data_IF_491173058049
#
_entry.id   IF_491173058049
#
_cell.length_a   1.000
_cell.length_b   1.000
_cell.length_c   1.000
_cell.angle_alpha   90.00
_cell.angle_beta   90.00
_cell.angle_gamma   90.00
#
_symmetry.space_group_name_H-M   'P 1'
#
loop_
_entity.id
_entity.type
_entity.pdbx_description
1 polymer ?
#
# COMPACT_ATOMS: atom_id res chain seq x y z
N UNK A 1 -14.37 75.99 -16.77
CA UNK A 1 -14.01 74.51 -16.46
C UNK A 1 -15.62 73.99 -15.47
N UNK A 2 -15.56 74.86 -14.64
CA UNK A 2 -17.48 74.07 -13.89
C UNK A 2 -18.33 73.64 -15.03
N UNK A 3 -18.48 74.27 -16.16
CA UNK A 3 -19.72 74.28 -16.83
C UNK A 3 -19.55 72.68 -17.52
N UNK A 4 -18.34 73.01 -17.87
CA UNK A 4 -17.74 71.60 -18.92
C UNK A 4 -18.01 69.95 -18.00
N UNK A 5 -17.82 70.70 -16.92
CA UNK A 5 -17.87 69.08 -15.83
C UNK A 5 -18.81 68.79 -15.58
N UNK A 6 -20.10 69.95 -15.14
CA UNK A 6 -21.47 69.99 -15.16
C UNK A 6 -21.93 68.79 -16.13
N UNK A 7 -21.88 69.50 -17.40
CA UNK A 7 -22.11 68.94 -18.66
C UNK A 7 -21.48 66.93 -18.93
N UNK A 8 -20.43 66.91 -18.48
CA UNK A 8 -20.11 65.40 -18.66
C UNK A 8 -20.50 64.65 -17.45
N UNK A 9 -21.08 65.43 -16.47
CA UNK A 9 -21.76 64.60 -15.04
C UNK A 9 -23.12 64.68 -15.72
N UNK A 10 -24.04 65.08 -16.53
CA UNK A 10 -25.55 65.04 -16.95
C UNK A 10 -25.41 63.93 -18.09
N UNK A 11 -24.19 63.90 -19.13
CA UNK A 11 -24.04 62.80 -20.22
C UNK A 11 -23.70 61.36 -19.23
N UNK A 12 -23.50 61.34 -18.45
CA UNK A 12 -22.49 60.17 -17.45
C UNK A 12 -24.04 59.71 -17.17
N UNK A 13 -25.19 60.50 -16.01
CA UNK A 13 -26.32 60.32 -15.57
C UNK A 13 -27.37 59.99 -16.65
N UNK A 14 -27.22 60.42 -17.69
CA UNK A 14 -28.03 59.98 -18.98
C UNK A 14 -27.89 58.49 -19.86
N UNK A 15 -26.75 58.18 -19.42
CA UNK A 15 -26.11 56.61 -20.36
C UNK A 15 -27.19 55.52 -19.78
N UNK A 16 -27.71 54.93 -21.11
CA UNK A 16 -28.16 53.62 -20.76
C UNK A 16 -27.50 52.36 -19.45
N UNK A 17 -26.54 52.66 -19.54
CA UNK A 17 -25.11 51.74 -18.17
C UNK A 17 -25.54 52.20 -16.99
N UNK A 18 -25.64 53.73 -16.88
CA UNK A 18 -26.26 54.15 -15.59
C UNK A 18 -27.61 54.16 -14.70
N UNK A 19 -28.69 54.01 -15.78
CA UNK A 19 -29.85 54.03 -15.59
C UNK A 19 -29.95 53.28 -14.38
N UNK A 20 -29.93 51.82 -14.73
CA UNK A 20 -30.08 50.73 -13.58
C UNK A 20 -29.29 51.14 -12.64
N UNK A 21 -28.09 51.55 -12.54
CA UNK A 21 -26.86 51.38 -11.25
C UNK A 21 -27.60 52.78 -10.37
N UNK A 22 -28.56 53.84 -11.12
CA UNK A 22 -29.03 54.85 -10.62
C UNK A 22 -30.34 54.89 -9.58
N UNK A 23 -31.32 54.00 -10.79
CA UNK A 23 -32.32 53.20 -10.11
C UNK A 23 -32.28 52.62 -8.85
N UNK A 24 -31.07 51.44 -9.14
CA UNK A 24 -30.70 50.50 -7.76
C UNK A 24 -30.55 50.86 -6.60
N UNK A 25 -29.71 52.49 -7.14
CA UNK A 25 -28.85 53.33 -6.01
C UNK A 25 -30.25 53.90 -5.30
N UNK A 26 -31.42 54.51 -6.03
CA UNK A 26 -32.33 55.09 -5.19
C UNK A 26 -33.28 54.41 -5.19
N UNK A 27 -33.78 53.06 -5.09
CA UNK A 27 -34.40 51.86 -4.63
C UNK A 27 -33.84 51.54 -3.05
N UNK A 28 -32.42 51.46 -3.22
CA UNK A 28 -31.58 51.28 -1.27
C UNK A 28 -31.96 52.58 -1.31
N UNK A 29 -31.88 53.93 -1.32
CA UNK A 29 -32.25 54.96 -0.51
C UNK A 29 -33.84 55.08 0.30
N UNK A 30 -34.64 55.01 -1.16
CA UNK A 30 -35.82 54.59 -0.46
C UNK A 30 -36.63 53.19 0.54
N UNK A 31 -35.59 52.22 0.18
CA UNK A 31 -36.28 51.13 1.27
C UNK A 31 -35.28 50.61 2.09
N UNK A 32 -34.69 51.59 3.06
CA UNK A 32 -33.65 51.70 4.39
C UNK A 32 -33.95 50.00 4.64
N UNK A 33 -35.09 49.40 5.05
CA UNK A 33 -35.41 47.95 5.48
C UNK A 33 -34.38 47.25 4.95
N UNK A 34 -34.98 47.15 3.77
CA UNK A 34 -33.99 45.99 2.50
C UNK A 34 -32.83 46.28 1.79
N UNK A 35 -32.61 47.71 2.30
CA UNK A 35 -30.56 47.96 2.27
C UNK A 35 -30.46 46.88 3.48
N UNK A 36 -30.44 47.29 4.59
CA UNK A 36 -30.10 46.63 6.18
C UNK A 36 -30.27 44.73 5.11
N UNK A 37 -31.28 44.32 4.85
CA UNK A 37 -31.41 43.33 4.49
C UNK A 37 -30.34 43.02 3.25
N UNK A 38 -30.74 43.18 2.26
CA UNK A 38 -29.66 42.89 1.38
C UNK A 38 -28.13 42.66 1.89
N UNK A 39 -27.73 44.14 2.38
CA UNK A 39 -26.29 43.85 2.97
C UNK A 39 -26.14 42.87 4.22
N UNK A 40 -26.99 42.48 4.30
CA UNK A 40 -26.56 41.88 5.75
C UNK A 40 -26.86 40.47 5.15
N UNK A 41 -27.74 39.68 4.21
CA UNK A 41 -27.59 38.50 2.89
C UNK A 41 -26.27 38.37 2.59
N UNK A 42 -25.43 39.37 1.95
CA UNK A 42 -24.29 39.29 1.34
C UNK A 42 -23.63 39.18 2.24
N UNK A 43 -23.35 39.77 3.32
CA UNK A 43 -22.32 39.34 4.49
C UNK A 43 -22.61 37.47 5.10
N UNK A 44 -23.58 37.15 5.19
CA UNK A 44 -24.11 36.35 5.36
C UNK A 44 -23.45 35.43 4.74
N UNK A 45 -24.13 35.47 3.28
CA UNK A 45 -23.60 34.58 2.24
C UNK A 45 -21.94 34.50 2.29
N UNK A 46 -21.12 35.56 2.16
CA UNK A 46 -20.00 35.25 2.45
C UNK A 46 -19.15 34.73 3.63
N UNK A 47 -19.90 34.59 4.68
CA UNK A 47 -19.72 33.91 5.97
C UNK A 47 -19.82 32.51 5.39
N UNK A 48 -21.20 32.32 5.32
CA UNK A 48 -21.16 30.87 4.76
C UNK A 48 -20.28 30.11 4.21
N UNK A 49 -20.00 31.12 3.27
CA UNK A 49 -18.62 30.69 1.82
C UNK A 49 -17.63 30.45 2.60
N UNK A 50 -17.22 31.31 3.67
CA UNK A 50 -15.76 30.82 4.07
C UNK A 50 -15.93 29.38 5.37
N UNK A 51 -17.35 29.35 5.86
CA UNK A 51 -17.51 28.81 6.55
C UNK A 51 -17.44 26.82 5.67
N UNK A 52 -17.99 26.85 4.85
CA UNK A 52 -18.11 25.79 3.75
C UNK A 52 -15.98 25.84 3.04
N UNK A 53 -15.89 27.08 3.19
CA UNK A 53 -14.43 26.74 2.48
C UNK A 53 -13.50 26.20 3.42
N UNK A 54 -13.78 26.36 4.67
CA UNK A 54 -13.07 25.56 6.06
C UNK A 54 -13.29 24.28 5.89
N UNK A 55 -14.41 23.87 5.86
CA UNK A 55 -14.62 22.53 6.57
C UNK A 55 -14.33 21.78 4.98
N UNK A 56 -14.17 22.15 3.56
CA UNK A 56 -13.77 21.69 2.19
C UNK A 56 -12.47 22.07 2.06
N UNK A 57 -11.69 22.39 2.76
CA UNK A 57 -10.28 23.35 2.51
C UNK A 57 -9.45 21.42 2.63
N UNK A 58 -9.04 21.23 2.54
CA UNK A 58 -7.80 20.15 2.65
C UNK A 58 -6.91 20.50 3.80
N UNK A 59 -7.05 19.71 4.88
CA UNK A 59 -6.18 19.66 5.68
C UNK A 59 -4.78 19.78 5.63
N UNK A 60 -4.14 20.52 6.01
CA UNK A 60 -2.78 21.04 6.22
C UNK A 60 -1.85 19.54 6.46
N UNK A 61 -1.49 19.07 5.56
CA UNK A 61 -0.71 17.86 5.81
C UNK A 61 0.59 18.45 5.95
N UNK A 62 1.16 17.66 7.49
CA UNK A 62 2.51 18.31 7.90
C UNK A 62 3.17 17.28 7.04
N UNK A 63 3.10 16.14 6.72
CA UNK A 63 4.25 15.05 6.16
C UNK A 63 3.74 14.62 4.42
N UNK A 64 5.00 15.12 3.83
CA UNK A 64 4.66 14.95 2.39
C UNK A 64 4.55 13.50 1.79
N UNK A 65 4.36 13.80 0.44
CA UNK A 65 3.84 12.07 0.62
C UNK A 65 5.32 10.99 0.17
N UNK A 66 6.37 11.62 -0.23
CA UNK A 66 7.47 10.82 0.54
C UNK A 66 7.78 10.47 1.57
N UNK A 67 7.80 10.98 2.82
CA UNK A 67 7.41 10.50 3.74
C UNK A 67 6.36 9.76 4.22
N UNK A 68 5.27 9.82 4.07
CA UNK A 68 4.42 8.46 3.54
C UNK A 68 4.20 7.46 2.81
N UNK A 69 5.78 7.20 1.81
CA UNK A 69 5.72 6.02 1.04
C UNK A 69 5.54 4.72 2.32
N UNK A 70 4.89 3.88 1.40
CA UNK A 70 4.14 2.85 1.98
C UNK A 70 5.46 1.58 1.66
N UNK A 71 6.59 1.78 0.72
CA UNK A 71 7.24 1.31 -0.19
C UNK A 71 8.86 1.61 0.19
N UNK A 72 9.81 1.16 0.64
CA UNK A 72 11.07 1.77 1.33
C UNK A 72 12.16 0.61 0.40
N UNK A 73 13.25 0.74 0.46
CA UNK A 73 14.40 0.01 -0.60
C UNK A 73 15.51 -0.09 0.60
N UNK A 74 16.14 -0.49 0.91
CA UNK A 74 17.42 -0.27 2.04
C UNK A 74 18.42 -0.08 0.58
N UNK A 75 18.95 1.15 1.51
CA UNK A 75 20.06 1.77 0.49
C UNK A 75 21.35 0.93 0.18
N UNK A 76 21.34 0.01 1.03
CA UNK A 76 22.74 -1.30 0.95
C UNK A 76 22.80 -2.42 0.23
N UNK A 77 21.28 -1.96 -0.45
CA UNK A 77 20.81 -3.33 -1.42
C UNK A 77 20.42 -4.52 -1.23
N UNK A 78 20.63 -4.71 0.10
CA UNK A 78 19.84 -6.06 1.20
C UNK A 78 18.27 -6.16 1.10
N UNK A 79 17.71 -5.57 0.42
CA UNK A 79 16.05 -6.03 0.34
C UNK A 79 15.30 -4.84 0.27
N UNK A 80 13.79 -4.98 0.45
CA UNK A 80 12.77 -3.92 0.29
C UNK A 80 11.72 -4.46 1.45
N UNK A 81 11.11 -3.51 2.13
CA UNK A 81 10.23 -3.91 2.68
C UNK A 81 8.98 -2.40 2.91
N UNK A 82 8.10 -3.10 2.59
CA UNK A 82 6.75 -2.47 2.20
C UNK A 82 5.44 -2.59 3.87
N UNK A 83 5.14 -1.12 3.63
CA UNK A 83 3.59 -1.46 4.76
C UNK A 83 2.71 -1.70 3.91
N UNK A 84 1.89 -2.51 4.04
CA UNK A 84 1.14 -3.26 3.23
C UNK A 84 -0.41 -2.34 3.95
N UNK A 85 -0.98 -2.64 5.38
CA UNK A 85 -1.52 -2.15 5.99
C UNK A 85 -1.68 -1.59 6.78
N UNK A 86 -2.22 -0.46 7.46
CA UNK A 86 -2.32 0.57 8.68
C UNK A 86 -3.50 0.19 9.31
N UNK A 87 -3.65 -0.21 10.32
CA UNK A 87 -5.05 -0.04 11.31
C UNK A 87 -4.86 0.97 13.00
N UNK A 88 -5.68 1.66 13.02
CA UNK A 88 -5.95 2.53 14.27
C UNK A 88 -7.12 2.32 14.72
N UNK A 89 -7.11 1.46 16.09
CA UNK A 89 -8.33 1.67 17.12
C UNK A 89 -8.44 2.15 17.94
N UNK A 90 -9.00 3.75 18.01
CA UNK A 90 -8.92 4.71 19.05
C UNK A 90 -9.57 4.75 20.22
N UNK A 91 -10.44 3.58 20.42
CA UNK A 91 -11.50 2.57 21.30
C UNK A 91 -10.41 2.08 22.16
N UNK A 92 -9.17 1.00 21.70
CA UNK A 92 -8.45 0.35 22.82
C UNK A 92 -7.13 0.89 22.69
N UNK A 93 -6.34 2.33 22.00
CA UNK A 93 -5.29 2.63 21.54
C UNK A 93 -4.24 1.67 20.85
N UNK A 94 -4.66 1.54 20.12
CA UNK A 94 -3.79 0.05 19.09
C UNK A 94 -3.67 0.63 17.87
N UNK A 95 -2.49 0.31 17.62
CA UNK A 95 -2.38 0.23 16.32
C UNK A 95 -1.64 -1.10 15.53
N UNK A 96 -2.37 -1.46 14.48
CA UNK A 96 -1.89 -2.87 13.40
C UNK A 96 -1.29 -2.30 12.68
N UNK A 97 0.25 -2.68 11.81
CA UNK A 97 0.72 -2.28 10.78
C UNK A 97 1.22 -4.27 10.28
N UNK A 98 0.74 -3.77 8.85
CA UNK A 98 1.43 -5.26 8.57
C UNK A 98 2.32 -4.91 7.35
N UNK A 99 3.57 -5.51 7.45
CA UNK A 99 4.96 -5.05 6.69
C UNK A 99 5.06 -6.79 5.93
N UNK A 100 5.12 -6.38 4.58
CA UNK A 100 6.15 -7.25 3.73
C UNK A 100 7.27 -7.39 2.99
N UNK A 101 8.07 -8.50 3.68
CA UNK A 101 9.79 -7.66 3.34
C UNK A 101 10.23 -9.28 2.06
N UNK A 102 10.83 -8.53 1.77
CA UNK A 102 11.68 -9.03 0.23
C UNK A 102 13.39 -8.82 0.78
N UNK A 103 14.06 -10.26 0.55
CA UNK A 103 15.72 -10.65 0.81
C UNK A 103 16.08 -10.24 -0.70
N UNK A 104 17.12 -9.31 -0.97
CA UNK A 104 17.55 -9.49 -2.42
C UNK A 104 19.03 -9.86 -2.32
N UNK A 105 19.61 -10.49 -1.13
CA UNK A 105 21.06 -11.05 -0.68
C UNK A 105 21.11 -12.43 -1.01
N UNK A 106 19.51 -13.21 -1.00
CA UNK A 106 19.44 -14.96 -1.29
C UNK A 106 19.08 -14.86 -2.84
N UNK A 107 19.22 -16.30 -3.23
CA UNK A 107 18.66 -16.57 -4.75
C UNK A 107 17.15 -16.94 -4.26
N UNK A 108 17.31 -17.59 -3.08
CA UNK A 108 16.08 -17.87 -2.53
C UNK A 108 14.44 -17.34 -2.40
N UNK A 109 13.72 -17.03 -2.74
CA UNK A 109 12.20 -15.86 -2.68
C UNK A 109 11.90 -15.95 -1.24
N UNK A 110 12.73 -15.19 -0.23
CA UNK A 110 11.82 -15.49 0.99
C UNK A 110 12.07 -13.96 1.56
N UNK A 111 11.66 -13.98 2.50
CA UNK A 111 11.67 -12.39 3.06
C UNK A 111 12.59 -12.19 4.04
N UNK A 112 13.08 -10.69 4.45
CA UNK A 112 14.20 -10.76 5.11
C UNK A 112 13.78 -11.67 6.70
N UNK A 113 14.94 -12.19 7.42
CA UNK A 113 14.63 -12.98 8.88
C UNK A 113 14.52 -11.74 9.66
N UNK A 114 13.43 -12.04 10.71
CA UNK A 114 12.59 -10.89 11.60
C UNK A 114 14.13 -10.90 12.15
N UNK A 115 15.16 -12.24 12.94
CA UNK A 115 16.02 -11.79 13.97
C UNK A 115 16.81 -11.19 13.13
N UNK A 116 17.36 -10.72 11.86
CA UNK A 116 18.16 -9.72 11.33
C UNK A 116 17.59 -8.40 10.99
N UNK A 117 16.19 -8.37 11.59
CA UNK A 117 15.52 -6.55 11.55
C UNK A 117 15.50 -6.20 12.59
N UNK A 118 15.89 -5.14 13.30
CA UNK A 118 16.05 -4.63 14.76
C UNK A 118 15.18 -3.12 14.21
N UNK A 119 14.43 -3.09 14.84
CA UNK A 119 13.00 -1.83 15.00
C UNK A 119 13.14 -1.08 16.38
N UNK A 120 13.06 -0.02 15.79
CA UNK A 120 13.19 1.10 16.88
C UNK A 120 11.62 2.24 16.53
N UNK A 121 11.12 2.46 17.47
CA UNK A 121 9.72 3.00 17.73
C UNK A 121 10.09 4.36 18.78
N UNK A 122 9.75 5.69 17.39
CA UNK A 122 9.76 7.27 18.24
C UNK A 122 8.65 7.65 17.99
N UNK A 123 8.01 8.26 18.93
CA UNK A 123 6.79 9.15 18.97
C UNK A 123 7.28 10.65 19.38
N UNK A 124 5.71 11.30 18.87
CA UNK A 124 6.25 13.04 18.68
C UNK A 124 5.52 13.44 19.94
N UNK A 125 4.80 12.30 20.75
CA UNK A 125 3.96 12.11 22.16
C UNK A 125 4.74 10.88 22.76
N UNK A 126 4.73 10.75 23.50
CA UNK A 126 5.16 9.59 24.27
C UNK A 126 4.39 9.11 25.16
N UNK A 127 3.39 8.38 25.17
CA UNK A 127 2.96 7.56 27.15
C UNK A 127 4.18 7.03 27.34
N UNK A 128 4.01 6.98 28.57
CA UNK A 128 5.04 6.32 29.68
C UNK A 128 5.07 4.55 29.41
N UNK A 129 3.89 4.21 28.59
CA UNK A 129 3.31 2.41 28.40
C UNK A 129 3.35 2.24 27.01
N UNK A 130 3.35 3.06 26.40
CA UNK A 130 3.58 2.89 24.95
C UNK A 130 4.57 2.01 24.12
N UNK A 131 4.64 1.02 23.63
CA UNK A 131 5.76 -0.22 23.32
C UNK A 131 4.85 -0.75 22.44
N UNK A 132 6.08 -1.67 21.61
CA UNK A 132 5.83 -1.91 20.16
C UNK A 132 6.04 -3.17 19.96
N UNK A 133 5.38 -4.62 19.57
CA UNK A 133 5.43 -5.70 19.82
C UNK A 133 5.63 -6.54 18.13
N UNK A 134 6.69 -7.39 17.87
CA UNK A 134 6.89 -7.87 16.45
C UNK A 134 6.06 -9.36 16.79
N UNK A 135 5.37 -9.45 15.38
CA UNK A 135 4.93 -10.74 15.50
C UNK A 135 5.46 -10.84 14.08
N UNK A 136 6.41 -12.39 13.79
CA UNK A 136 6.69 -12.76 12.21
C UNK A 136 5.14 -13.77 11.78
N UNK A 137 4.78 -13.40 10.82
CA UNK A 137 3.38 -14.22 10.32
C UNK A 137 4.16 -15.11 9.64
N UNK A 138 4.43 -15.17 8.61
CA UNK A 138 4.89 -16.18 7.60
C UNK A 138 6.72 -15.24 7.32
N UNK A 139 7.83 -16.16 6.23
CA UNK A 139 8.55 -15.47 6.31
C UNK A 139 8.83 -14.46 5.59
N UNK A 140 7.82 -13.47 4.76
CA UNK A 140 7.78 -12.52 4.13
C UNK A 140 6.97 -11.39 4.62
N UNK A 141 6.24 -11.88 5.69
CA UNK A 141 4.96 -11.00 6.33
C UNK A 141 5.22 -10.83 7.45
N UNK A 142 5.58 -9.63 8.22
CA UNK A 142 5.36 -9.45 9.73
C UNK A 142 4.72 -8.41 10.25
N UNK A 143 3.65 -8.69 11.28
CA UNK A 143 2.50 -7.98 12.11
C UNK A 143 3.41 -7.29 13.28
N UNK A 144 3.06 -5.86 13.48
CA UNK A 144 3.52 -5.24 14.35
C UNK A 144 2.53 -4.12 14.94
N UNK A 145 2.35 -4.10 16.51
CA UNK A 145 0.77 -3.94 17.27
C UNK A 145 1.94 -3.15 17.88
N UNK A 146 1.61 -1.62 17.96
CA UNK A 146 1.59 -0.63 18.92
C UNK A 146 0.64 -0.71 19.75
N UNK A 147 0.59 -0.58 21.05
CA UNK A 147 -0.12 -0.25 22.50
C UNK A 147 -0.10 0.68 22.96
N UNK A 148 -0.88 1.05 23.99
CA UNK A 148 -0.97 2.43 25.03
C UNK A 148 -0.75 3.64 23.75
N UNK A 149 -1.46 3.70 22.68
CA UNK A 149 -1.31 4.94 21.79
C UNK A 149 -2.19 5.97 22.15
N UNK A 150 -1.50 7.44 22.82
CA UNK A 150 -2.70 8.07 22.84
C UNK A 150 -3.57 8.78 22.18
N UNK A 151 -4.75 9.13 22.16
CA UNK A 151 -5.54 9.37 20.86
C UNK A 151 -5.26 11.11 20.24
N UNK A 152 -4.32 11.78 20.82
CA UNK A 152 -3.68 12.85 20.18
C UNK A 152 -2.08 12.57 19.79
N UNK A 153 -1.66 11.14 19.50
CA UNK A 153 -0.54 10.89 19.01
C UNK A 153 0.84 11.61 18.18
N UNK A 154 -0.14 12.36 17.19
CA UNK A 154 0.38 13.16 16.34
C UNK A 154 0.95 12.27 14.90
N UNK A 155 2.00 11.89 15.19
CA UNK A 155 2.80 10.80 14.28
C UNK A 155 4.24 9.80 15.25
N UNK A 156 3.62 8.68 14.83
CA UNK A 156 5.32 7.90 15.24
C UNK A 156 5.89 7.50 14.08
N UNK A 157 7.03 7.42 14.09
CA UNK A 157 8.13 6.95 13.67
C UNK A 157 8.91 5.79 13.73
N UNK A 158 9.02 4.43 12.60
CA UNK A 158 9.28 2.95 12.75
C UNK A 158 10.67 3.33 12.12
N UNK A 159 11.78 3.04 12.49
CA UNK A 159 12.73 2.56 12.03
C UNK A 159 12.98 1.40 12.15
N UNK A 160 13.57 0.76 10.82
CA UNK A 160 14.02 -0.56 10.75
C UNK A 160 15.24 -0.62 9.73
N UNK A 161 15.89 -1.36 10.94
CA UNK A 161 17.54 -1.60 10.44
C UNK A 161 17.62 -2.90 9.63
N UNK A 162 18.12 -3.04 9.01
CA UNK A 162 18.51 -4.49 8.27
C UNK A 162 19.74 -5.01 8.93
N UNK A 163 20.48 -6.07 9.07
CA UNK A 163 21.73 -6.48 9.39
C UNK A 163 22.00 -7.17 8.88
N UNK A 164 21.29 -7.20 7.85
CA UNK A 164 22.23 -8.60 6.74
C UNK A 164 23.20 -7.76 6.05
N UNK A 165 24.19 -8.83 5.96
CA UNK A 165 25.64 -8.57 5.33
C UNK A 165 25.18 -8.22 3.75
N UNK A 166 25.38 -7.38 2.99
CA UNK A 166 25.85 -7.23 1.23
C UNK A 166 26.86 -7.87 0.97
N UNK A 167 26.69 -8.85 0.02
CA UNK A 167 27.52 -9.54 -0.31
C UNK A 167 28.57 -8.90 -1.19
N UNK A 168 28.10 -7.23 -1.82
CA UNK A 168 28.98 -6.57 -2.65
C UNK A 168 29.94 -5.82 -1.79
N UNK A 169 29.81 -5.91 -0.84
CA UNK A 169 30.76 -5.07 0.38
C UNK A 169 31.79 -6.10 0.84
N UNK A 170 31.78 -7.75 0.38
CA UNK A 170 32.86 -8.50 0.89
C UNK A 170 33.64 -8.00 0.23
N UNK A 171 35.05 -7.02 0.85
CA UNK A 171 36.44 -7.07 0.06
C UNK A 171 36.82 -8.58 0.54
N UNK A 172 37.36 -9.36 -0.66
CA UNK A 172 38.34 -10.47 -0.86
C UNK A 172 39.48 -10.48 -1.73
N UNK A 173 39.86 -9.34 -1.81
CA UNK A 173 40.97 -9.12 -2.63
C UNK A 173 42.23 -8.55 -1.73
N UNK A 174 42.81 -9.07 -2.12
CA UNK A 174 44.51 -9.26 -1.02
C UNK A 174 45.30 -7.94 -1.65
N UNK A 175 45.43 -7.43 -0.78
CA UNK A 175 46.38 -5.62 -1.40
C UNK A 175 47.80 -6.06 -1.66
N UNK A 176 47.89 -5.96 -3.22
CA UNK A 176 49.20 -6.11 -3.55
C UNK A 176 49.71 -4.76 -3.95
N UNK A 177 50.77 -4.71 -3.18
CA UNK A 177 51.30 -3.20 -3.33
C UNK A 177 52.07 -2.85 -4.62
N UNK A 178 51.41 -2.91 -5.76
CA UNK A 178 51.68 -2.33 -6.92
C UNK A 178 50.30 -1.88 -8.22
N UNK A 179 50.44 -0.65 -8.53
CA UNK A 179 49.80 0.11 -9.41
C UNK A 179 48.53 0.85 -9.40
N UNK A 180 48.50 2.11 -9.37
CA UNK A 180 47.40 2.86 -9.52
C UNK A 180 46.50 2.41 -10.50
N UNK A 181 45.60 1.68 -10.36
CA UNK A 181 44.41 1.38 -10.91
C UNK A 181 43.10 2.14 -10.16
N UNK A 182 42.62 3.69 -10.90
CA UNK A 182 41.06 3.91 -10.30
C UNK A 182 40.60 3.48 -9.51
N UNK A 183 40.40 4.36 -8.51
CA UNK A 183 39.35 3.34 -7.46
C UNK A 183 38.14 3.37 -7.84
N UNK A 184 37.64 2.48 -8.30
CA UNK A 184 35.68 1.97 -8.51
C UNK A 184 35.90 2.37 -6.79
N UNK A 185 35.13 3.68 -6.98
CA UNK A 185 34.50 4.50 -5.49
C UNK A 185 33.74 3.43 -4.84
N UNK A 186 34.09 2.63 -3.98
CA UNK A 186 33.38 1.54 -3.21
C UNK A 186 32.55 2.66 -2.24
N UNK A 187 31.62 2.62 -2.19
CA UNK A 187 30.62 3.22 -1.17
C UNK A 187 30.37 2.54 -0.19
N UNK A 188 31.70 2.98 0.80
CA UNK A 188 31.55 2.39 2.48
C UNK A 188 30.14 2.41 2.96
N UNK A 189 30.04 1.10 3.12
CA UNK A 189 28.53 1.16 4.26
C UNK A 189 28.39 2.16 4.92
N UNK A 190 27.67 3.15 5.34
CA UNK A 190 27.21 3.96 6.19
C UNK A 190 26.24 2.96 7.25
N UNK A 191 26.43 2.82 8.37
CA UNK A 191 24.65 2.12 9.44
C UNK A 191 23.74 3.01 8.72
N UNK A 192 23.44 4.19 8.24
CA UNK A 192 22.45 4.66 7.85
C UNK A 192 21.59 4.32 6.65
N UNK A 193 22.78 3.49 5.37
CA UNK A 193 22.40 3.09 4.76
C UNK A 193 21.59 2.01 4.70
N UNK A 194 21.15 1.41 5.75
CA UNK A 194 20.85 0.14 6.30
C UNK A 194 19.22 0.27 6.75
N UNK A 195 19.06 1.34 7.21
CA UNK A 195 17.74 1.86 7.80
C UNK A 195 16.81 2.47 6.88
N UNK A 196 15.59 1.90 6.85
CA UNK A 196 14.33 2.66 6.55
C UNK A 196 13.20 3.23 7.57
N UNK A 197 13.25 4.18 7.14
CA UNK A 197 11.96 4.78 8.47
C UNK A 197 10.26 4.79 7.52
N UNK A 198 9.61 4.85 8.51
CA UNK A 198 8.10 4.44 8.15
C UNK A 198 7.14 5.44 8.86
N UNK A 199 6.54 6.53 8.32
CA UNK A 199 5.82 7.28 9.51
C UNK A 199 4.40 6.52 9.36
N UNK A 200 3.48 6.96 10.44
CA UNK A 200 2.28 6.37 10.71
C UNK A 200 1.81 7.44 11.64
N UNK A 201 0.74 8.26 11.31
CA UNK A 201 -0.01 9.30 11.55
C UNK A 201 -1.69 9.50 11.77
N UNK A 202 -2.55 10.13 11.74
CA UNK A 202 -4.12 10.03 11.65
C UNK A 202 -4.01 11.24 10.38
N UNK A 203 -3.31 12.08 10.06
CA UNK A 203 -2.98 12.96 8.81
C UNK A 203 -2.85 12.05 7.51
N UNK A 204 -2.67 10.27 7.58
CA UNK A 204 -2.39 10.00 6.64
C UNK A 204 -3.71 8.93 5.93
N UNK A 205 -4.15 9.14 4.75
CA UNK A 205 -5.65 8.63 4.51
C UNK A 205 -5.56 7.08 4.29
N UNK A 206 -4.52 6.48 4.50
CA UNK A 206 -4.20 4.79 4.13
C UNK A 206 -4.20 4.26 5.69
N UNK A 207 -4.08 5.37 6.75
CA UNK A 207 -4.39 4.75 7.85
C UNK A 207 -6.23 4.62 8.06
N UNK A 208 -6.27 3.34 8.32
CA UNK A 208 -7.48 3.12 8.54
C UNK A 208 -8.00 2.69 10.16
N UNK A 209 -9.21 3.88 10.18
CA UNK A 209 -9.97 3.59 11.99
C UNK A 209 -10.90 2.56 11.74
N UNK A 210 -10.24 1.50 12.98
CA UNK A 210 -11.18 0.16 12.65
C UNK A 210 -11.13 -0.08 14.02
N UNK A 211 -11.95 -0.87 14.70
CA UNK A 211 -12.33 -1.29 16.03
C UNK A 211 -10.86 -2.75 15.95
N UNK A 212 -10.09 -2.46 16.80
CA UNK A 212 -9.12 -3.49 17.08
C UNK A 212 -9.26 -4.07 18.31
N UNK A 213 -9.73 -5.72 18.59
CA UNK A 213 -9.99 -5.97 20.19
C UNK A 213 -8.49 -6.09 20.72
N UNK A 214 -8.52 -5.94 21.76
CA UNK A 214 -7.71 -5.75 23.15
C UNK A 214 -7.22 -7.29 23.83
N UNK A 215 -6.62 -8.03 22.75
CA UNK A 215 -6.66 -9.01 22.58
C UNK A 215 -5.03 -9.81 23.26
N UNK A 216 -4.50 -10.45 23.66
CA UNK A 216 -3.06 -10.79 24.42
C UNK A 216 -1.91 -11.03 22.99
N UNK A 217 -0.86 -10.94 22.84
CA UNK A 217 0.07 -10.74 21.79
C UNK A 217 -0.06 -12.51 21.20
N UNK A 218 -0.35 -13.51 21.84
CA UNK A 218 -0.40 -14.70 21.65
C UNK A 218 -1.84 -15.01 20.50
N UNK A 219 -2.51 -14.11 21.44
CA UNK A 219 -4.00 -14.34 20.39
C UNK A 219 -3.98 -13.80 19.86
N UNK A 220 -3.33 -12.04 19.68
CA UNK A 220 -3.35 -11.52 17.88
C UNK A 220 -2.38 -12.30 17.18
N UNK A 221 -1.42 -12.72 17.57
CA UNK A 221 -0.90 -14.00 16.78
C UNK A 221 -1.44 -14.88 15.99
N UNK A 222 -2.35 -15.80 17.00
CA UNK A 222 -3.27 -17.04 16.32
C UNK A 222 -4.07 -16.11 15.27
N UNK A 223 -4.42 -15.07 15.41
CA UNK A 223 -5.50 -14.64 14.99
C UNK A 223 -5.07 -14.21 13.32
N UNK A 224 -3.66 -13.37 13.48
CA UNK A 224 -3.21 -13.37 12.31
C UNK A 224 -2.75 -14.53 11.27
N UNK A 225 -2.59 -15.79 12.13
CA UNK A 225 -2.02 -17.04 11.60
C UNK A 225 -3.37 -17.54 11.10
N UNK A 226 -4.55 -17.48 11.56
CA UNK A 226 -5.63 -17.76 11.15
C UNK A 226 -6.19 -16.89 9.96
N UNK A 227 -6.21 -15.82 10.19
CA UNK A 227 -6.33 -14.80 8.68
C UNK A 227 -5.49 -15.40 7.34
N UNK A 228 -4.14 -15.24 7.53
CA UNK A 228 -3.07 -16.29 6.67
C UNK A 228 -3.53 -16.82 5.59
N UNK A 229 -4.01 -18.35 7.25
CA UNK A 229 -4.32 -19.92 6.28
C UNK A 229 -5.53 -19.40 5.49
N UNK A 230 -6.58 -18.75 5.69
CA UNK A 230 -7.49 -18.51 5.00
C UNK A 230 -7.13 -17.97 3.90
N UNK A 231 -6.25 -17.08 3.95
CA UNK A 231 -6.15 -16.72 2.33
C UNK A 231 -5.28 -17.39 1.48
N UNK A 232 -4.09 -18.58 2.55
CA UNK A 232 -3.76 -19.63 1.51
C UNK A 232 -4.53 -20.46 0.81
N UNK A 233 -5.84 -20.97 2.16
CA UNK A 233 -6.64 -21.97 1.45
C UNK A 233 -7.43 -21.16 0.41
N UNK A 234 -8.04 -20.05 -0.22
CA UNK A 234 -8.59 -19.10 -1.15
C UNK A 234 -7.46 -19.52 -2.00
N UNK A 235 -6.49 -19.19 -1.98
CA UNK A 235 -5.34 -19.12 -3.19
C UNK A 235 -5.48 -20.99 -4.03
N UNK A 236 -5.92 -21.71 -2.81
CA UNK A 236 -5.95 -23.15 -3.25
C UNK A 236 -6.98 -23.51 -4.35
N UNK A 237 -7.73 -23.02 -3.51
CA UNK A 237 -9.54 -22.38 -4.21
C UNK A 237 -9.32 -22.26 -5.75
N UNK A 238 -8.87 -20.73 -5.80
CA UNK A 238 -9.07 -20.43 -6.53
C UNK A 238 -8.04 -21.03 -7.94
N UNK A 239 -6.76 -21.77 -7.56
CA UNK A 239 -6.42 -22.32 -8.46
C UNK A 239 -6.61 -24.02 -8.51
N UNK A 240 -7.44 -24.69 -8.30
CA UNK A 240 -7.91 -25.70 -8.65
C UNK A 240 -9.52 -25.50 -9.00
N UNK A 241 -10.21 -24.41 -9.23
CA UNK A 241 -10.71 -23.69 -9.82
C UNK A 241 -10.28 -23.32 -11.63
N UNK A 242 -9.00 -22.86 -11.72
CA UNK A 242 -8.77 -22.36 -12.62
C UNK A 242 -8.18 -24.01 -13.45
N UNK A 243 -8.07 -24.76 -12.82
CA UNK A 243 -7.81 -26.57 -13.07
C UNK A 243 -8.66 -26.58 -13.83
N UNK A 244 -9.77 -26.83 -13.03
CA UNK A 244 -11.15 -27.21 -13.66
C UNK A 244 -11.74 -26.91 -15.03
N UNK A 245 -11.70 -25.62 -15.35
CA UNK A 245 -12.00 -24.72 -17.01
C UNK A 245 -11.08 -25.49 -17.22
N UNK A 246 -9.38 -25.46 -17.20
CA UNK A 246 -8.60 -25.65 -18.05
C UNK A 246 -8.98 -27.04 -18.53
N UNK A 247 -9.57 -27.80 -17.70
CA UNK A 247 -9.67 -29.98 -17.76
C UNK A 247 -10.98 -29.79 -18.68
N UNK A 248 -11.83 -29.16 -18.42
CA UNK A 248 -13.06 -28.51 -19.56
C UNK A 248 -12.47 -28.08 -20.75
N UNK A 249 -11.75 -27.14 -20.91
CA UNK A 249 -11.70 -26.62 -22.34
C UNK A 249 -10.74 -27.48 -23.10
N UNK A 250 -9.89 -28.49 -22.37
CA UNK A 250 -9.07 -29.85 -23.32
C UNK A 250 -10.20 -30.54 -23.30
N UNK A 251 -10.83 -31.32 -22.41
CA UNK A 251 -12.00 -31.76 -23.12
C UNK A 251 -12.84 -31.19 -24.49
N UNK A 252 -13.32 -30.00 -24.63
CA UNK A 252 -13.96 -29.17 -26.04
C UNK A 252 -12.85 -29.66 -27.04
N UNK A 253 -11.83 -29.13 -26.72
CA UNK A 253 -10.50 -29.37 -28.13
C UNK A 253 -10.30 -30.41 -28.48
N UNK A 254 -10.36 -31.57 -27.23
CA UNK A 254 -10.16 -33.13 -27.92
C UNK A 254 -11.40 -33.49 -28.82
N UNK A 255 -12.73 -33.13 -28.58
CA UNK A 255 -13.87 -33.16 -29.09
C UNK A 255 -13.82 -32.58 -30.53
N UNK A 256 -12.76 -31.26 -30.42
CA UNK A 256 -13.02 -30.76 -32.09
C UNK A 256 -11.49 -31.92 -33.02
N UNK A 257 -10.55 -32.21 -32.01
CA UNK A 257 -9.99 -32.68 -32.67
C UNK A 257 -10.43 -34.13 -33.60
N UNK A 258 -11.13 -34.51 -32.51
CA UNK A 258 -11.91 -36.28 -32.90
C UNK A 258 -12.71 -35.72 -34.15
N UNK A 259 -13.53 -34.20 -34.18
CA UNK A 259 -14.07 -33.86 -35.51
C UNK A 259 -13.20 -33.88 -36.11
N UNK A 260 -12.33 -33.24 -36.47
CA UNK A 260 -11.23 -32.80 -37.79
C UNK A 260 -10.72 -34.19 -38.25
N UNK A 261 -10.25 -34.90 -37.13
CA UNK A 261 -9.63 -36.87 -37.59
C UNK A 261 -10.78 -37.52 -38.49
N UNK A 262 -12.28 -37.11 -38.18
CA UNK A 262 -13.19 -38.04 -38.84
C UNK A 262 -13.03 -37.20 -39.97
N UNK A 263 -13.12 -36.10 -40.43
CA UNK A 263 -13.53 -35.36 -41.77
C UNK A 263 -12.37 -35.50 -42.55
N UNK A 264 -10.92 -35.52 -42.29
CA UNK A 264 -9.78 -35.89 -42.77
C UNK A 264 -10.20 -37.10 -43.76
N UNK A 265 -10.99 -37.78 -43.41
CA UNK A 265 -10.99 -39.01 -44.43
C UNK A 265 -12.06 -38.76 -45.52
N UNK A 266 -12.41 -38.12 -45.92
CA UNK A 266 -13.08 -37.46 -46.47
C UNK A 266 -12.58 -35.82 -47.67
N UNK A 267 -11.13 -35.08 -46.99
CA UNK A 267 -10.65 -34.68 -47.38
C UNK A 267 -9.10 -34.71 -48.21
N UNK A 268 -9.28 -33.93 -49.67
CA UNK A 268 -8.03 -33.68 -50.15
C UNK A 268 -7.17 -32.78 -50.95
N UNK A 269 -6.22 -32.94 -51.17
CA UNK A 269 -5.44 -31.54 -51.63
C UNK A 269 -5.59 -30.52 -50.68
N UNK A 270 -5.79 -29.26 -51.32
CA UNK A 270 -5.73 -28.01 -50.12
C UNK A 270 -6.61 -28.36 -48.52
N UNK A 271 -7.49 -28.71 -48.83
CA UNK A 271 -8.69 -29.13 -47.89
C UNK A 271 -7.71 -29.66 -46.59
N UNK A 272 -7.26 -31.12 -47.11
CA UNK A 272 -6.47 -31.34 -46.54
C UNK A 272 -5.22 -31.33 -45.67
N UNK A 273 -4.88 -30.53 -46.18
CA UNK A 273 -4.10 -29.70 -46.01
C UNK A 273 -4.50 -28.70 -44.52
N UNK A 274 -5.19 -28.31 -44.76
CA UNK A 274 -5.84 -26.90 -44.07
C UNK A 274 -5.68 -27.55 -42.31
N UNK A 275 -6.65 -28.36 -42.83
CA UNK A 275 -7.36 -29.05 -41.93
C UNK A 275 -6.14 -30.28 -40.88
N UNK A 276 -5.05 -30.89 -41.56
CA UNK A 276 -4.16 -31.23 -40.75
C UNK A 276 -3.64 -29.69 -40.02
N UNK A 277 -3.51 -28.73 -40.06
CA UNK A 277 -2.47 -27.54 -39.45
C UNK A 277 -4.12 -27.18 -38.57
N UNK A 278 -4.89 -27.57 -38.72
CA UNK A 278 -5.72 -27.10 -37.66
C UNK A 278 -6.00 -27.50 -36.69
N UNK A 279 -5.84 -29.18 -36.65
CA UNK A 279 -4.99 -30.29 -35.93
C UNK A 279 -3.80 -29.92 -35.04
N UNK A 280 -3.09 -29.48 -35.57
CA UNK A 280 -1.56 -29.16 -35.04
C UNK A 280 -1.92 -28.00 -34.18
N UNK A 281 -2.59 -27.46 -34.48
CA UNK A 281 -3.09 -25.69 -33.88
C UNK A 281 -3.76 -26.55 -32.58
N UNK A 282 -5.01 -27.21 -32.54
CA UNK A 282 -5.64 -27.63 -31.34
C UNK A 282 -4.60 -28.72 -30.53
N UNK A 283 -3.80 -29.02 -31.05
CA UNK A 283 -2.59 -29.86 -30.02
C UNK A 283 -2.06 -29.06 -29.27
N UNK A 284 -1.22 -28.11 -29.87
CA UNK A 284 -0.82 -27.02 -29.25
C UNK A 284 -1.48 -26.02 -28.17
N UNK A 285 -2.54 -26.39 -28.54
CA UNK A 285 -3.42 -25.50 -27.25
C UNK A 285 -3.62 -26.47 -26.30
N UNK A 286 -3.88 -27.79 -26.46
CA UNK A 286 -4.35 -28.89 -25.74
C UNK A 286 -2.58 -29.50 -24.78
N UNK A 287 -1.53 -28.51 -25.42
CA UNK A 287 -0.40 -29.16 -24.30
C UNK A 287 -0.16 -27.99 -23.77
N UNK A 288 -0.29 -26.86 -24.30
CA UNK A 288 0.03 -25.28 -23.46
C UNK A 288 -1.13 -25.13 -22.48
N UNK A 289 -2.16 -25.85 -22.67
CA UNK A 289 -3.18 -25.69 -21.29
C UNK A 289 -3.03 -27.04 -20.39
N UNK A 290 -2.06 -27.74 -20.43
CA UNK A 290 -1.22 -29.05 -19.34
C UNK A 290 -0.37 -28.20 -19.01
N UNK A 291 0.23 -28.05 -19.51
CA UNK A 291 1.78 -26.77 -18.67
C UNK A 291 1.10 -26.08 -17.98
N UNK A 292 -0.03 -25.38 -18.40
CA UNK A 292 -0.51 -24.38 -17.04
C UNK A 292 -1.21 -25.38 -16.26
N UNK A 293 -1.71 -26.64 -16.40
CA UNK A 293 -2.13 -27.42 -15.19
C UNK A 293 -1.06 -27.50 -14.27
N UNK A 294 0.11 -27.84 -14.97
CA UNK A 294 1.42 -28.39 -14.14
C UNK A 294 1.73 -27.39 -13.36
N UNK A 295 1.68 -25.89 -13.97
CA UNK A 295 2.46 -25.17 -13.18
C UNK A 295 1.25 -24.64 -11.73
N UNK A 296 -0.04 -24.73 -11.97
CA UNK A 296 -0.94 -24.95 -11.02
C UNK A 296 -1.24 -25.80 -9.93
N UNK A 297 -0.48 -27.21 -10.05
CA UNK A 297 -0.34 -27.92 -9.64
C UNK A 297 0.66 -27.70 -8.47
N UNK A 298 2.06 -27.12 -9.21
CA UNK A 298 3.16 -27.01 -8.54
C UNK A 298 3.47 -25.50 -7.60
N UNK A 299 1.90 -24.82 -7.89
CA UNK A 299 1.97 -23.56 -7.07
C UNK A 299 1.03 -23.81 -5.68
N UNK A 300 0.03 -24.76 -6.53
CA UNK A 300 -0.49 -25.74 -4.99
C UNK A 300 0.48 -26.38 -4.02
N UNK A 301 0.99 -27.22 -4.35
CA UNK A 301 2.28 -27.82 -3.64
C UNK A 301 3.04 -26.96 -2.40
N UNK A 302 3.44 -25.77 -3.39
CA UNK A 302 4.31 -24.37 -2.25
C UNK A 302 3.16 -23.94 -1.43
N UNK A 303 2.25 -23.71 -1.75
CA UNK A 303 1.11 -22.93 -0.83
C UNK A 303 0.66 -24.05 0.45
N UNK A 304 0.58 -25.27 0.24
CA UNK A 304 0.26 -26.74 1.06
C UNK A 304 1.67 -26.64 2.11
N UNK A 305 2.60 -26.36 1.58
CA UNK A 305 4.15 -26.22 2.21
C UNK A 305 4.05 -24.83 3.54
N UNK A 306 3.30 -23.97 2.71
CA UNK A 306 3.60 -22.71 4.17
C UNK A 306 2.35 -22.71 4.53
N UNK A 307 1.15 -23.40 4.36
CA UNK A 307 0.10 -23.84 5.05
C UNK A 307 0.52 -24.74 6.51
N UNK A 308 1.40 -25.57 6.00
CA UNK A 308 1.80 -26.60 7.21
C UNK A 308 3.19 -26.43 7.99
N UNK A 309 3.62 -24.82 7.82
CA UNK A 309 4.36 -23.91 8.02
C UNK A 309 3.73 -23.33 9.22
N UNK A 310 2.44 -22.45 8.84
CA UNK A 310 1.18 -21.65 9.58
C UNK A 310 1.10 -22.74 10.74
N UNK A 311 0.72 -24.02 10.92
CA UNK A 311 -0.10 -24.77 11.75
C UNK A 311 1.28 -25.22 12.49
N UNK A 312 2.53 -25.57 12.48
CA UNK A 312 3.59 -25.58 12.89
C UNK A 312 3.61 -24.31 13.87
N UNK A 313 3.77 -23.04 13.54
CA UNK A 313 3.48 -22.12 14.47
C UNK A 313 2.45 -21.84 15.19
N UNK A 314 1.23 -22.04 15.11
CA UNK A 314 0.07 -22.44 15.44
C UNK A 314 0.20 -23.02 16.80
N UNK A 315 0.64 -24.50 16.54
CA UNK A 315 1.21 -24.90 17.80
C UNK A 315 2.32 -24.35 18.89
N UNK A 316 3.31 -24.62 18.00
CA UNK A 316 4.24 -23.58 19.04
C UNK A 316 3.83 -22.74 19.84
N UNK A 317 2.76 -21.97 19.29
CA UNK A 317 2.74 -20.45 20.42
C UNK A 317 1.35 -20.73 21.60
N UNK A 318 0.70 -22.21 21.16
CA UNK A 318 -0.59 -22.95 21.82
C UNK A 318 0.54 -23.34 22.98
N UNK A 319 1.33 -24.02 22.45
CA UNK A 319 2.19 -25.10 24.11
C UNK A 319 3.10 -23.76 24.24
N UNK A 320 3.39 -22.69 24.23
CA UNK A 320 4.11 -21.80 24.86
C UNK A 320 5.65 -22.15 24.61
N UNK A 321 5.90 -22.61 23.45
CA UNK A 321 7.70 -22.98 22.97
C UNK A 321 7.92 -21.83 21.68
N UNK A 322 7.03 -20.97 21.57
CA UNK A 322 7.23 -19.89 20.18
C UNK A 322 8.18 -18.94 21.00
N UNK A 323 9.09 -18.84 20.99
CA UNK A 323 9.90 -17.37 21.62
C UNK A 323 9.42 -16.18 20.38
N UNK A 324 8.99 -15.13 21.45
CA UNK A 324 8.37 -14.14 20.98
C UNK A 324 9.42 -12.77 21.60
N UNK A 325 9.64 -11.97 20.50
CA UNK A 325 10.60 -10.63 20.19
C UNK A 325 9.99 -9.65 21.91
N UNK A 326 11.20 -9.39 22.47
CA UNK A 326 10.59 -8.52 23.68
C UNK A 326 10.42 -7.18 23.41
N UNK A 327 9.02 -7.12 23.78
CA UNK A 327 8.04 -5.71 23.45
C UNK A 327 9.37 -4.38 23.49
N UNK A 328 9.42 -3.69 22.23
CA UNK A 328 10.29 -2.29 22.14
C UNK A 328 9.96 -1.38 22.78
N UNK A 329 10.54 -0.77 23.51
CA UNK A 329 10.24 0.98 24.49
C UNK A 329 9.98 1.78 23.55
N UNK A 330 8.63 2.91 24.01
CA UNK A 330 8.70 3.91 22.49
C UNK A 330 10.11 4.82 23.28
N UNK A 331 10.82 5.56 22.23
CA UNK A 331 11.32 6.82 22.13
C UNK A 331 11.06 8.27 21.93
N UNK A 332 11.15 9.19 22.47
CA UNK A 332 10.62 10.87 22.32
C UNK A 332 11.36 11.10 21.16
N UNK A 333 10.90 11.69 20.61
CA UNK A 333 11.27 12.46 19.37
C UNK A 333 11.69 13.91 19.66
N UNK A 334 12.93 14.77 19.95
CA UNK A 334 13.13 15.92 20.21
C UNK A 334 12.84 16.91 19.32
#
# INVERSE_FOLDING_TARGET
>A
MIATIKSWIEKIKSSPIAKPVIATNRWFKDNVIKRKLVIFSVLFTAWLSLLLGAIYSPQRQTFTDEQLKTKRTFENGTGEIRLLSQIYSPETGIIVLQFETKDSTSPIARGIDTKRLEWNLYAQKKSADTFMEIVPIVDNKISVIIRNVPENFGAFAIDITNKTVATRSIDIDISSPSMDQESNIKKTESDESKVVQFYVTTQNSKLKIEKVESVSREEFALSEISVEKEFQVGEIEKLNHSIEQLKSSIEDDESRKSGLMKEAAYLSGDDLESNQRDIATVETHIETKNRSIEIALQNIEKVQVKISSLEKKEAAIKDGTFEFSNPIETIEMD
#
